data_IF_201792072592
#
_entry.id   IF_201792072592
#
_cell.length_a   1.000
_cell.length_b   1.000
_cell.length_c   1.000
_cell.angle_alpha   90.00
_cell.angle_beta   90.00
_cell.angle_gamma   90.00
#
_symmetry.space_group_name_H-M   'P 1'
#
loop_
_entity.id
_entity.type
_entity.pdbx_description
1 polymer ?
#
# COMPACT_ATOMS: atom_id res chain seq x y z
N UNK A 1 -14.63 -44.65 2.17
CA UNK A 1 -12.99 -44.42 2.25
C UNK A 1 -13.14 -43.11 1.26
N UNK A 2 -13.26 -42.28 1.58
CA UNK A 2 -12.82 -40.59 0.96
C UNK A 2 -12.64 -39.68 1.88
N UNK A 3 -10.84 -39.50 2.34
CA UNK A 3 -10.45 -38.84 3.28
C UNK A 3 -10.24 -37.16 2.79
N UNK A 4 -10.56 -35.99 3.16
CA UNK A 4 -10.51 -34.38 2.77
C UNK A 4 -9.47 -34.26 2.89
N UNK A 5 -9.02 -33.46 1.13
CA UNK A 5 -7.70 -32.82 0.67
C UNK A 5 -6.88 -32.02 1.02
N UNK A 6 -8.29 -30.81 1.93
CA UNK A 6 -8.01 -29.64 2.46
C UNK A 6 -7.42 -29.24 3.69
N UNK A 7 -6.03 -29.84 4.27
CA UNK A 7 -5.53 -29.66 5.28
C UNK A 7 -5.08 -28.14 5.57
N UNK A 8 -5.89 -27.71 6.72
CA UNK A 8 -5.34 -26.36 7.32
C UNK A 8 -3.82 -26.01 7.39
N UNK A 9 -3.15 -25.12 6.90
CA UNK A 9 -1.60 -24.80 7.24
C UNK A 9 -1.66 -24.62 8.72
N UNK A 10 -0.28 -24.88 9.27
CA UNK A 10 -0.05 -25.09 10.23
C UNK A 10 0.64 -23.40 11.17
N UNK A 11 -0.18 -23.31 12.25
CA UNK A 11 0.07 -22.33 12.94
C UNK A 11 1.67 -21.66 12.63
N UNK A 12 2.37 -22.31 12.85
CA UNK A 12 4.18 -22.25 12.60
C UNK A 12 4.47 -22.28 11.25
N UNK A 13 3.71 -22.07 10.37
CA UNK A 13 4.46 -21.87 9.09
C UNK A 13 3.33 -20.51 8.67
N UNK A 14 2.69 -20.44 9.30
CA UNK A 14 2.18 -19.06 8.92
C UNK A 14 2.85 -17.65 9.85
N UNK A 15 3.84 -18.29 10.77
CA UNK A 15 4.84 -17.43 11.84
C UNK A 15 5.77 -17.00 10.67
N UNK A 16 6.26 -18.20 9.94
CA UNK A 16 7.64 -17.96 9.40
C UNK A 16 7.47 -17.28 7.74
N UNK A 17 6.37 -17.60 7.17
CA UNK A 17 5.94 -16.86 5.65
C UNK A 17 6.00 -15.29 6.87
N UNK A 18 5.27 -14.95 7.73
CA UNK A 18 4.79 -13.80 8.53
C UNK A 18 6.36 -13.01 8.66
N UNK A 19 7.35 -13.53 9.23
CA UNK A 19 8.34 -13.11 9.61
C UNK A 19 9.36 -12.97 8.51
N UNK A 20 9.12 -13.30 7.41
CA UNK A 20 10.04 -13.56 6.02
C UNK A 20 9.34 -12.33 5.66
N UNK A 21 8.08 -12.22 5.36
CA UNK A 21 7.53 -10.73 4.45
C UNK A 21 8.01 -9.61 5.56
N UNK A 22 8.41 -9.91 6.83
CA UNK A 22 8.96 -8.65 7.65
C UNK A 22 10.14 -8.07 7.51
N UNK A 23 11.12 -8.71 6.55
CA UNK A 23 12.19 -8.41 6.18
C UNK A 23 12.26 -7.21 4.64
N UNK A 24 12.42 -6.02 4.87
CA UNK A 24 12.67 -4.76 4.61
C UNK A 24 12.84 -5.32 3.10
N UNK A 25 13.73 -6.15 2.71
CA UNK A 25 13.85 -6.72 1.59
C UNK A 25 13.11 -7.18 0.77
N UNK A 26 12.56 -8.26 1.35
CA UNK A 26 10.92 -8.98 0.70
C UNK A 26 10.12 -8.60 0.44
N UNK A 27 9.56 -7.10 1.27
CA UNK A 27 8.52 -6.55 1.20
C UNK A 27 8.44 -5.64 -0.28
N UNK A 28 9.94 -5.12 -0.63
CA UNK A 28 10.34 -4.33 -1.13
C UNK A 28 10.42 -5.01 -2.86
N UNK A 29 10.98 -6.55 -2.76
CA UNK A 29 11.37 -7.64 -3.85
C UNK A 29 9.49 -7.78 -4.08
N UNK A 30 9.00 -8.10 -3.62
CA UNK A 30 7.38 -8.46 -3.84
C UNK A 30 6.42 -7.21 -3.79
N UNK A 31 6.85 -5.86 -4.04
CA UNK A 31 6.02 -4.68 -4.72
C UNK A 31 7.16 -4.23 -5.65
N UNK A 32 8.17 -4.65 -6.05
CA UNK A 32 8.21 -5.31 -7.59
C UNK A 32 8.22 -5.71 -8.50
N UNK A 33 7.79 -6.76 -7.83
CA UNK A 33 7.32 -8.07 -8.53
C UNK A 33 5.76 -7.79 -8.84
N UNK A 34 5.20 -7.42 -7.73
CA UNK A 34 3.58 -6.94 -8.38
C UNK A 34 3.61 -5.93 -9.13
N UNK A 35 4.65 -5.03 -9.16
CA UNK A 35 4.36 -3.41 -10.59
C UNK A 35 4.87 -4.72 -11.62
N UNK A 36 5.77 -4.99 -11.87
CA UNK A 36 5.92 -5.73 -13.04
C UNK A 36 4.90 -6.27 -13.86
N UNK A 37 4.51 -7.25 -13.00
CA UNK A 37 3.29 -7.79 -13.69
C UNK A 37 1.61 -7.26 -13.14
N UNK A 38 2.05 -6.23 -12.83
CA UNK A 38 0.66 -5.15 -13.43
C UNK A 38 0.83 -4.46 -14.86
N UNK A 39 2.52 -4.43 -14.63
CA UNK A 39 2.83 -3.63 -16.11
C UNK A 39 2.77 -4.38 -17.27
N UNK A 40 3.51 -5.20 -16.92
CA UNK A 40 3.08 -6.40 -18.00
C UNK A 40 1.78 -6.62 -18.69
N UNK A 41 0.87 -7.04 -17.91
CA UNK A 41 -0.87 -7.03 -17.89
C UNK A 41 -1.29 -6.24 -18.14
N UNK A 42 -1.54 -5.02 -18.16
CA UNK A 42 -2.01 -3.84 -18.33
C UNK A 42 -1.58 -3.14 -20.50
N UNK A 43 -0.23 -3.79 -20.45
CA UNK A 43 0.41 -3.76 -21.85
C UNK A 43 0.43 -4.63 -22.80
N UNK A 44 -0.21 -6.03 -22.50
CA UNK A 44 -0.53 -7.48 -22.89
C UNK A 44 -1.75 -7.25 -23.95
N UNK A 45 -1.84 -7.95 -24.81
CA UNK A 45 -2.92 -8.60 -25.13
C UNK A 45 -4.09 -8.72 -24.30
N UNK A 46 -3.89 -9.13 -22.95
CA UNK A 46 -5.37 -9.34 -22.31
C UNK A 46 -5.35 -7.91 -21.12
N UNK A 47 -4.97 -7.23 -21.90
CA UNK A 47 -5.31 -5.63 -21.22
C UNK A 47 -6.34 -5.50 -20.89
N UNK A 48 -7.65 -5.75 -21.43
CA UNK A 48 -9.21 -5.52 -21.45
C UNK A 48 -9.47 -6.32 -20.44
N UNK A 49 -9.16 -7.09 -20.06
CA UNK A 49 -9.03 -7.98 -19.02
C UNK A 49 -8.36 -7.40 -17.25
N UNK A 50 -7.68 -7.41 -17.58
CA UNK A 50 -6.95 -6.09 -16.02
C UNK A 50 -7.81 -4.81 -16.35
N UNK A 51 -8.39 -4.27 -17.19
CA UNK A 51 -9.22 -3.09 -17.00
C UNK A 51 -10.73 -3.29 -16.73
N UNK A 52 -11.33 -4.41 -17.30
CA UNK A 52 -12.41 -5.12 -16.82
C UNK A 52 -12.31 -5.56 -15.24
N UNK A 53 -11.52 -5.69 -14.85
CA UNK A 53 -11.05 -6.18 -12.94
C UNK A 53 -10.97 -4.63 -12.36
N UNK A 54 -10.19 -3.53 -13.11
CA UNK A 54 -10.22 -2.66 -11.74
C UNK A 54 -11.30 -1.77 -12.19
N UNK A 55 -12.02 -2.29 -13.03
CA UNK A 55 -13.76 -1.26 -13.27
C UNK A 55 -14.62 -2.17 -12.75
N UNK A 56 -14.67 -3.23 -12.23
CA UNK A 56 -15.56 -3.84 -11.71
C UNK A 56 -16.12 -3.50 -10.71
N UNK A 57 -17.50 -3.60 -10.58
CA UNK A 57 -18.05 -2.31 -9.30
C UNK A 57 -18.47 -3.47 -8.32
N UNK A 58 -17.83 -3.11 -7.13
CA UNK A 58 -18.10 -3.35 -6.33
C UNK A 58 -18.83 -2.90 -4.81
N UNK A 59 -19.69 -3.61 -3.90
CA UNK A 59 -20.07 -2.79 -2.90
C UNK A 59 -21.49 -2.71 -2.64
N UNK A 60 -22.16 -2.86 -1.38
CA UNK A 60 -23.63 -2.52 -1.43
C UNK A 60 -24.55 -1.61 -2.36
N UNK A 61 -25.35 -1.48 -2.88
CA UNK A 61 -25.89 -0.42 -4.06
C UNK A 61 -26.91 0.17 -3.01
N UNK A 62 -27.42 -0.26 -1.50
CA UNK A 62 -28.08 0.07 -1.05
C UNK A 62 -27.54 1.60 -0.10
N UNK A 63 -26.21 1.83 -0.23
CA UNK A 63 -25.43 2.67 0.56
C UNK A 63 -25.03 3.74 -0.41
N UNK A 64 -25.55 3.27 -1.87
CA UNK A 64 -24.64 3.86 -2.86
C UNK A 64 -23.04 4.08 -3.21
N UNK A 65 -22.88 2.88 -2.28
CA UNK A 65 -21.17 2.95 -2.58
C UNK A 65 -20.30 1.37 -3.66
N UNK A 66 -21.52 1.85 -4.58
CA UNK A 66 -20.96 0.35 -6.11
C UNK A 66 -19.71 1.32 -6.53
N UNK A 67 -18.87 1.35 -6.24
CA UNK A 67 -17.37 1.85 -6.89
C UNK A 67 -16.61 0.56 -7.17
N UNK A 68 -15.59 1.12 -8.23
CA UNK A 68 -14.86 0.10 -8.83
C UNK A 68 -14.01 -0.69 -7.79
N UNK A 69 -13.50 -1.91 -8.23
CA UNK A 69 -13.09 -2.66 -7.52
C UNK A 69 -11.24 -1.78 -7.29
N UNK A 70 -10.95 -0.88 -8.01
CA UNK A 70 -9.70 -0.46 -8.37
C UNK A 70 -9.86 0.85 -7.35
N UNK A 71 -10.87 1.49 -7.09
CA UNK A 71 -11.00 2.37 -6.10
C UNK A 71 -11.25 2.04 -4.39
N UNK A 72 -11.62 0.78 -4.52
CA UNK A 72 -11.36 0.04 -2.95
C UNK A 72 -10.21 -0.68 -2.97
N UNK A 73 -9.58 -1.09 -3.45
CA UNK A 73 -8.02 -1.43 -3.72
C UNK A 73 -7.14 0.15 -3.60
N UNK A 74 -7.26 0.64 -4.29
CA UNK A 74 -6.33 2.06 -3.90
C UNK A 74 -6.78 2.40 -2.57
N UNK A 75 -7.83 2.92 -2.19
CA UNK A 75 -8.70 3.70 -1.16
C UNK A 75 -8.31 3.14 0.49
N UNK A 76 -8.58 1.86 0.02
CA UNK A 76 -8.28 0.29 1.19
C UNK A 76 -6.88 0.22 2.27
N UNK A 77 -6.02 0.05 0.80
CA UNK A 77 -4.58 -0.38 0.69
C UNK A 77 -4.12 1.37 1.43
N UNK A 78 -4.12 2.17 0.56
CA UNK A 78 -3.40 3.41 1.40
C UNK A 78 -3.97 3.89 2.63
N UNK A 79 -5.29 3.93 2.98
CA UNK A 79 -5.90 3.86 4.38
C UNK A 79 -4.65 2.74 5.27
N UNK A 80 -4.96 1.67 5.46
CA UNK A 80 -4.12 0.90 6.16
C UNK A 80 -2.50 1.12 5.98
N UNK A 81 -2.03 1.88 4.95
CA UNK A 81 -0.44 2.29 5.12
C UNK A 81 -0.57 3.65 5.94
N UNK A 82 -1.63 4.54 5.66
CA UNK A 82 -1.58 5.89 6.63
C UNK A 82 -1.42 5.77 7.91
N UNK A 83 -2.44 4.46 8.42
CA UNK A 83 -2.78 3.94 9.77
C UNK A 83 -1.25 3.67 10.28
N UNK A 84 -0.68 3.05 9.41
CA UNK A 84 0.43 2.05 10.41
C UNK A 84 1.77 3.57 10.29
N UNK A 85 2.07 4.43 8.73
CA UNK A 85 2.87 5.54 9.40
C UNK A 85 2.05 6.81 10.05
N UNK A 86 1.15 7.03 10.38
CA UNK A 86 0.31 7.54 11.24
C UNK A 86 1.00 7.29 12.72
N UNK A 87 0.70 5.71 13.20
CA UNK A 87 1.46 5.48 14.50
C UNK A 87 2.72 5.77 14.32
N UNK A 88 3.71 5.16 13.62
CA UNK A 88 5.02 5.87 13.49
C UNK A 88 5.58 7.08 13.67
N UNK A 89 4.50 8.22 12.96
CA UNK A 89 4.53 9.61 13.49
C UNK A 89 4.69 10.23 14.77
N UNK A 90 3.25 9.68 15.08
CA UNK A 90 3.13 9.46 16.23
C UNK A 90 3.61 9.40 17.63
N UNK A 91 4.74 8.55 17.24
CA UNK A 91 5.72 7.97 18.27
C UNK A 91 7.12 9.09 17.60
N UNK A 92 7.24 8.92 17.07
CA UNK A 92 8.26 10.54 16.45
C UNK A 92 7.98 11.38 17.20
N UNK A 93 6.86 11.92 17.39
CA UNK A 93 6.39 13.08 18.05
C UNK A 93 6.50 13.15 19.47
N UNK A 94 6.14 12.00 19.98
CA UNK A 94 6.24 11.59 21.54
C UNK A 94 7.42 11.36 22.14
N UNK A 95 8.01 10.29 21.31
CA UNK A 95 9.25 9.97 22.04
C UNK A 95 10.56 10.14 21.14
N UNK A 96 10.25 10.77 20.17
CA UNK A 96 11.46 10.83 19.02
C UNK A 96 11.71 12.20 18.60
N UNK A 97 12.83 12.26 17.46
CA UNK A 97 13.14 13.13 17.09
C UNK A 97 11.96 14.46 16.94
N UNK A 98 11.34 14.15 16.63
CA UNK A 98 10.36 14.99 16.02
C UNK A 98 9.69 15.86 17.76
N UNK A 99 9.79 15.30 18.88
CA UNK A 99 9.08 15.94 20.20
C UNK A 99 9.55 17.12 20.47
N UNK A 100 11.14 17.43 19.59
CA UNK A 100 11.92 18.83 20.30
C UNK A 100 12.00 19.81 18.90
N UNK A 101 10.86 21.10 19.13
CA UNK A 101 11.24 22.16 17.70
C UNK A 101 12.39 22.11 17.22
N UNK A 102 13.26 22.34 18.14
CA UNK A 102 14.74 22.65 17.30
C UNK A 102 14.96 21.53 16.42
N UNK A 103 14.83 20.29 16.78
CA UNK A 103 15.32 19.29 15.63
C UNK A 103 14.01 18.67 14.87
N UNK A 104 13.20 19.19 15.27
CA UNK A 104 11.96 18.92 14.30
C UNK A 104 12.15 19.83 13.07
N UNK A 105 12.74 20.97 13.16
CA UNK A 105 12.35 22.33 12.52
C UNK A 105 13.22 21.74 10.65
N UNK A 106 14.47 20.64 10.97
CA UNK A 106 14.97 20.47 9.52
C UNK A 106 14.32 19.36 9.23
N UNK A 107 14.04 18.00 10.05
CA UNK A 107 12.55 17.45 9.14
C UNK A 107 11.63 17.93 7.97
N UNK A 108 10.95 18.68 8.83
CA UNK A 108 9.73 19.25 8.25
C UNK A 108 10.21 20.25 7.69
N UNK A 109 11.18 20.83 7.19
CA UNK A 109 11.77 22.03 6.00
C UNK A 109 12.14 21.26 4.74
N UNK A 110 12.46 19.93 4.92
CA UNK A 110 12.80 19.22 4.16
C UNK A 110 11.66 18.47 3.23
N UNK A 111 10.85 18.21 3.96
CA UNK A 111 9.37 17.53 3.83
C UNK A 111 8.78 18.62 2.84
N UNK A 112 8.85 19.21 3.37
CA UNK A 112 8.23 20.69 2.84
C UNK A 112 8.86 21.28 1.54
N UNK A 113 10.41 21.00 1.42
CA UNK A 113 10.51 21.65 -0.01
C UNK A 113 10.35 20.56 -1.25
N UNK A 114 10.52 19.03 0.01
CA UNK A 114 10.21 17.66 -1.17
C UNK A 114 8.72 18.16 -1.74
N UNK A 115 7.59 18.17 -0.76
CA UNK A 115 6.66 18.61 -1.27
C UNK A 115 6.22 19.90 -2.72
N UNK A 116 6.55 20.99 -2.15
CA UNK A 116 6.23 22.42 -2.66
C UNK A 116 7.35 22.37 -4.09
N UNK A 117 8.66 22.28 -4.01
CA UNK A 117 9.53 22.38 -5.35
C UNK A 117 8.90 21.17 -6.49
N UNK A 118 8.80 20.45 -6.54
CA UNK A 118 7.73 19.26 -7.29
C UNK A 118 6.51 20.18 -8.31
N UNK A 119 5.88 20.11 -6.79
CA UNK A 119 4.87 20.99 -7.28
C UNK A 119 4.83 22.59 -7.96
N UNK A 120 5.59 23.11 -7.77
CA UNK A 120 5.91 24.30 -8.53
C UNK A 120 6.74 24.32 -9.88
N UNK A 121 7.38 23.02 -9.83
CA UNK A 121 7.96 22.74 -11.32
C UNK A 121 7.03 22.22 -12.14
N UNK A 122 6.19 21.47 -11.43
CA UNK A 122 4.85 20.76 -12.72
C UNK A 122 3.74 21.99 -13.27
N UNK A 123 4.02 22.59 -12.34
CA UNK A 123 3.13 24.10 -12.47
C UNK A 123 3.46 24.86 -13.64
N UNK A 124 4.40 25.23 -13.58
CA UNK A 124 5.41 26.19 -14.50
C UNK A 124 5.77 25.57 -16.21
N UNK A 125 6.07 24.33 -16.21
CA UNK A 125 6.38 23.46 -17.23
C UNK A 125 5.88 22.58 -17.72
#
# INVERSE_FOLDING_TARGET
MSQPFFGRLSRRERGWVVEQLRDETVGGGLLLIAAMLALVWANSPWADSYAALVALPVGPASLGLQLPLGVWAADGLLSVFFLVVGLELKHELVLGSLSKPAQAVVPVAAALGGMILPAVIFVIV
#
